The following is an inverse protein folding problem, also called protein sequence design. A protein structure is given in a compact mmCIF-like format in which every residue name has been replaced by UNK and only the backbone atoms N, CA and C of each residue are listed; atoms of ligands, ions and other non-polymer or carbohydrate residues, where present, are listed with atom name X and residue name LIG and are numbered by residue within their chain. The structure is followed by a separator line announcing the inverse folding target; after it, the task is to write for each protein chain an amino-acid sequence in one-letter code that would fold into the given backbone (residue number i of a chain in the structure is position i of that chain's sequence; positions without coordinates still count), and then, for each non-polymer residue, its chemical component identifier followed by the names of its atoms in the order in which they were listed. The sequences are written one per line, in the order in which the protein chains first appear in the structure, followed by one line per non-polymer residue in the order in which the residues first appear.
data_IF_905108259598
#
_entry.id   IF_905108259598
#
_cell.length_a   1.000
_cell.length_b   1.000
_cell.length_c   1.000
_cell.angle_alpha   90.00
_cell.angle_beta   90.00
_cell.angle_gamma   90.00
#
_symmetry.space_group_name_H-M   'P 1'
#
loop_
_entity.id
_entity.type
_entity.pdbx_description
1 polymer ?
#
# COMPACT_ATOMS: atom_id res chain seq x y z
N UNK A 1 -4.71 18.50 -5.00
CA UNK A 1 -4.49 16.88 -4.97
C UNK A 1 -5.89 16.55 -5.89
N UNK A 2 -5.46 15.82 -6.86
CA UNK A 2 -6.81 14.90 -7.31
C UNK A 2 -7.29 13.88 -5.97
N UNK A 3 -8.47 13.50 -6.31
CA UNK A 3 -8.81 12.63 -5.63
C UNK A 3 -8.54 11.16 -5.28
N UNK A 4 -7.92 10.84 -6.70
CA UNK A 4 -7.07 9.10 -7.29
C UNK A 4 -5.98 9.44 -6.08
N UNK A 5 -5.24 10.47 -6.14
CA UNK A 5 -4.01 10.68 -5.58
C UNK A 5 -4.11 10.28 -3.78
N UNK A 6 -5.27 10.74 -3.20
CA UNK A 6 -5.42 10.63 -1.76
C UNK A 6 -5.66 9.10 -1.84
N UNK A 7 -6.19 8.25 -2.33
CA UNK A 7 -6.17 7.10 -2.45
C UNK A 7 -5.10 6.51 -2.71
N UNK A 8 -3.99 6.27 -3.59
CA UNK A 8 -3.07 6.13 -3.57
C UNK A 8 -1.97 6.42 -2.78
N UNK A 9 -1.97 7.73 -1.52
CA UNK A 9 -1.30 7.97 -0.77
C UNK A 9 -1.54 7.40 0.60
N UNK A 10 -3.31 7.04 0.60
CA UNK A 10 -3.48 6.27 1.80
C UNK A 10 -2.72 4.95 2.21
N UNK A 11 -3.24 3.82 0.43
CA UNK A 11 -1.98 2.53 0.19
C UNK A 11 -0.83 2.82 0.56
N UNK A 12 0.03 3.82 -0.10
CA UNK A 12 1.58 3.93 0.34
C UNK A 12 2.23 4.20 1.66
N UNK A 13 1.23 4.43 2.59
CA UNK A 13 1.38 4.98 4.16
C UNK A 13 0.77 3.88 4.83
N UNK A 14 0.15 2.47 4.43
CA UNK A 14 -0.67 1.65 4.76
C UNK A 14 0.73 0.81 5.77
N UNK A 15 0.49 0.10 6.68
CA UNK A 15 1.11 -0.96 7.84
C UNK A 15 0.86 -2.55 5.95
N UNK A 16 0.08 -2.73 5.13
CA UNK A 16 0.40 -3.34 4.29
C UNK A 16 1.31 -3.46 3.25
N UNK A 17 1.43 -2.06 2.64
CA UNK A 17 2.74 -1.46 2.04
C UNK A 17 3.45 -1.61 2.57
N UNK A 18 4.10 -1.09 4.03
CA UNK A 18 5.22 -0.89 4.51
C UNK A 18 5.86 -2.57 4.47
N UNK A 19 4.69 -3.77 5.43
CA UNK A 19 5.29 -4.98 5.45
C UNK A 19 5.34 -5.28 3.84
N UNK A 20 5.14 -4.92 3.14
CA UNK A 20 5.40 -5.65 1.65
C UNK A 20 7.01 -5.51 1.37
N UNK A 21 7.43 -3.90 1.72
CA UNK A 21 8.52 -2.87 1.15
C UNK A 21 9.46 -3.39 2.11
N UNK A 22 9.09 -4.04 3.47
CA UNK A 22 10.61 -4.32 4.79
C UNK A 22 10.33 -5.80 4.03
N UNK A 23 9.98 -6.62 3.39
CA UNK A 23 10.57 -8.12 3.33
C UNK A 23 10.59 -8.48 1.82
N UNK A 24 10.17 -7.39 0.81
CA UNK A 24 10.35 -8.11 -0.90
C UNK A 24 11.68 -6.71 -1.30
N UNK A 25 11.83 -6.07 -0.17
CA UNK A 25 13.42 -5.13 -0.29
C UNK A 25 14.69 -5.83 -0.04
N UNK A 26 14.56 -6.56 1.39
CA UNK A 26 15.14 -7.48 1.92
C UNK A 26 15.63 -8.43 0.98
N UNK A 27 14.89 -8.95 0.10
CA UNK A 27 15.02 -9.95 -0.74
C UNK A 27 15.38 -10.20 -2.17
N UNK A 28 15.17 -8.59 -2.96
CA UNK A 28 15.91 -7.86 -3.31
C UNK A 28 17.20 -7.72 -3.38
N UNK A 29 17.52 -6.77 -2.62
CA UNK A 29 18.74 -6.58 -1.66
C UNK A 29 19.79 -7.29 -2.14
N UNK A 30 19.55 -8.59 -1.74
CA UNK A 30 20.30 -9.93 -1.87
C UNK A 30 20.53 -10.66 -3.19
N UNK A 31 19.68 -10.17 -4.73
CA UNK A 31 20.32 -9.68 -5.62
C UNK A 31 20.67 -9.10 -6.44
N UNK A 32 21.35 -9.69 -7.35
CA UNK A 32 22.33 -8.10 -8.26
C UNK A 32 21.05 -7.01 -9.06
N UNK A 33 20.35 -7.46 -9.38
CA UNK A 33 19.24 -6.87 -10.18
C UNK A 33 18.25 -5.63 -9.39
N UNK A 34 18.91 -5.64 -7.81
CA UNK A 34 17.77 -4.47 -6.98
C UNK A 34 18.01 -3.38 -7.61
N UNK A 35 16.42 -2.85 -7.56
CA UNK A 35 16.18 -1.63 -7.84
C UNK A 35 14.69 -1.02 -7.16
N UNK A 36 14.90 0.04 -6.81
CA UNK A 36 14.02 1.13 -5.58
C UNK A 36 13.06 1.00 -6.67
N UNK A 37 13.00 0.83 -7.82
CA UNK A 37 11.66 1.23 -9.24
C UNK A 37 11.29 -0.02 -8.84
N UNK A 38 11.81 -1.39 -8.97
CA UNK A 38 11.23 -2.65 -9.09
C UNK A 38 10.26 -2.89 -8.07
N UNK A 39 10.87 -2.61 -6.70
CA UNK A 39 10.17 -2.58 -5.15
C UNK A 39 8.40 -1.81 -5.08
N UNK A 40 8.80 -0.77 -5.58
CA UNK A 40 7.48 0.39 -5.99
C UNK A 40 6.88 -0.41 -7.25
N UNK A 41 7.35 -0.97 -8.17
CA UNK A 41 6.65 -1.01 -9.06
C UNK A 41 5.95 -2.67 -9.29
N UNK A 42 6.12 -3.46 -8.59
CA UNK A 42 5.67 -4.48 -7.94
C UNK A 42 4.55 -4.62 -6.76
N UNK A 43 4.66 -3.78 -6.30
CA UNK A 43 3.76 -3.87 -5.20
C UNK A 43 2.48 -3.67 -5.52
N UNK A 44 0.96 -5.21 -6.01
CA UNK A 44 0.26 -5.31 -6.29
C UNK A 44 -1.01 -4.26 -5.97
N UNK A 45 -1.88 -4.07 -6.11
CA UNK A 45 -2.72 -3.02 -6.24
C UNK A 45 -4.41 -3.32 -6.58
N UNK A 46 -4.96 -4.42 -6.46
CA UNK A 46 -6.23 -4.84 -6.83
C UNK A 46 -7.22 -4.04 -7.67
N UNK A 47 -7.99 -4.82 -8.35
CA UNK A 47 -9.34 -3.61 -8.75
C UNK A 47 -10.30 -3.14 -7.35
N UNK A 48 -10.32 -2.44 -6.90
CA UNK A 48 -11.16 -1.45 -5.83
C UNK A 48 -12.14 -1.19 -5.89
N UNK A 49 -13.40 -1.57 -5.73
CA UNK A 49 -14.58 -0.94 -5.60
C UNK A 49 -14.47 0.53 -5.56
N UNK A 50 -15.37 1.26 -5.70
CA UNK A 50 -15.59 2.68 -5.56
C UNK A 50 -15.90 3.43 -3.98
N UNK A 51 -15.97 2.42 -3.38
CA UNK A 51 -16.43 2.54 -1.58
C UNK A 51 -14.88 2.54 -1.55
N UNK A 52 -14.17 1.46 -1.38
CA UNK A 52 -13.10 0.90 -0.94
C UNK A 52 -12.31 1.65 -0.96
N UNK A 53 -12.20 2.48 -2.62
CA UNK A 53 -11.31 4.05 -3.12
C UNK A 53 -11.84 4.55 -1.83
N UNK A 54 -13.03 5.10 -1.94
CA UNK A 54 -13.66 6.77 -1.13
C UNK A 54 -13.28 6.65 0.43
N UNK A 55 -13.53 5.05 0.85
CA UNK A 55 -12.89 5.14 2.52
C UNK A 55 -11.49 5.02 2.76
N UNK A 56 -10.46 4.39 1.98
CA UNK A 56 -9.56 4.64 1.95
C UNK A 56 -8.84 6.67 1.55
N UNK A 57 -9.14 7.08 0.68
CA UNK A 57 -9.38 8.60 0.41
C UNK A 57 -9.75 9.43 1.97
N UNK A 58 -10.34 9.13 2.36
CA UNK A 58 -11.35 9.58 3.37
C UNK A 58 -9.89 9.28 4.63
N UNK A 59 -9.95 8.05 4.81
CA UNK A 59 -8.73 7.77 5.76
C UNK A 59 -7.37 8.67 5.66
N UNK A 60 -7.04 8.53 4.58
CA UNK A 60 -5.71 9.17 3.81
C UNK A 60 -5.58 10.91 4.17
N UNK A 61 -6.72 11.23 3.89
CA UNK A 61 -6.96 12.79 4.29
C UNK A 61 -7.22 13.00 5.65
N UNK A 62 -7.25 12.23 6.80
CA UNK A 62 -7.52 12.08 8.25
C UNK A 62 -5.98 12.04 8.50
N UNK A 63 -5.04 11.13 8.00
CA UNK A 63 -3.73 11.46 8.19
C UNK A 63 -3.25 12.91 7.82
N UNK A 64 -3.39 13.65 6.44
CA UNK A 64 -3.27 14.95 6.20
C UNK A 64 -3.68 15.58 7.09
N UNK A 65 -4.43 15.61 7.57
CA UNK A 65 -5.54 16.74 8.54
C UNK A 65 -4.48 16.46 9.81
N UNK A 66 -4.51 15.70 10.41
CA UNK A 66 -4.08 15.35 11.91
C UNK A 66 -2.54 15.70 11.26
N UNK A 67 -1.58 15.90 10.76
CA UNK A 67 -0.37 15.96 10.23
C UNK A 67 -0.47 17.63 10.37
N UNK A 68 -1.35 18.20 10.07
CA UNK A 68 -1.50 20.00 9.55
C UNK A 68 -2.06 20.58 11.07
N UNK A 69 -2.42 19.60 11.77
CA UNK A 69 -2.83 20.25 13.38
C UNK A 69 -1.08 20.68 13.85
N UNK A 70 0.21 20.15 13.40
CA UNK A 70 1.44 20.52 13.95
C UNK A 70 2.36 20.73 12.86
N UNK A 71 1.93 22.47 12.62
CA UNK A 71 2.58 22.43 11.22
C UNK A 71 4.21 22.69 11.68
N UNK A 72 5.22 23.10 12.91
CA UNK A 72 6.07 23.26 13.23
C UNK A 72 6.86 22.19 13.52
N UNK A 73 6.32 21.21 13.25
CA UNK A 73 7.00 19.98 13.86
C UNK A 73 7.36 19.09 12.28
N UNK A 74 8.74 18.55 12.36
CA UNK A 74 9.04 17.39 11.41
C UNK A 74 8.79 16.90 11.45
N UNK A 75 8.63 15.96 9.96
CA UNK A 75 7.72 14.62 9.85
C UNK A 75 8.50 13.15 10.74
N UNK A 76 9.88 13.34 10.97
CA UNK A 76 10.50 12.64 11.93
C UNK A 76 10.09 12.99 13.11
N UNK A 77 9.50 14.23 14.03
CA UNK A 77 8.90 14.43 14.80
C UNK A 77 7.62 13.62 15.00
N UNK A 78 7.12 14.13 14.17
CA UNK A 78 5.92 13.27 14.00
C UNK A 78 5.55 11.86 14.56
N UNK A 79 6.80 11.29 13.64
CA UNK A 79 6.76 9.63 13.91
C UNK A 79 7.34 8.95 14.11
N UNK A 80 8.33 10.30 15.65
CA UNK A 80 8.82 9.73 16.43
C UNK A 80 7.63 8.30 17.29
N UNK A 81 7.67 7.24 17.99
CA UNK A 81 7.23 6.26 18.96
C UNK A 81 6.57 7.33 20.07
N UNK A 82 7.58 8.09 20.50
CA UNK A 82 7.54 8.67 21.96
C UNK A 82 6.55 9.94 21.66
N UNK A 83 7.07 10.41 20.42
CA UNK A 83 6.63 12.09 20.29
C UNK A 83 4.75 11.99 19.35
N UNK A 84 4.77 10.95 18.64
CA UNK A 84 3.40 10.45 18.14
C UNK A 84 2.47 11.48 18.51
N UNK A 85 1.79 12.19 17.67
CA UNK A 85 0.37 12.87 18.56
C UNK A 85 -0.90 11.44 18.41
N UNK A 86 -1.49 11.82 19.16
CA UNK A 86 -3.02 10.59 19.20
C UNK A 86 -2.87 10.88 18.07
N UNK A 87 -4.06 11.92 17.72
CA UNK A 87 -4.98 12.00 16.54
C UNK A 87 -3.96 11.49 15.44
N UNK A 88 -2.58 11.87 15.31
CA UNK A 88 -1.98 11.04 14.18
C UNK A 88 -2.21 9.45 13.54
N UNK A 89 -1.62 8.87 15.24
CA UNK A 89 -1.68 7.33 15.03
C UNK A 89 -2.92 6.98 15.19
N UNK A 90 -4.44 7.36 15.74
CA UNK A 90 -5.74 7.22 15.08
C UNK A 90 -6.05 7.18 13.92
N UNK A 91 -5.20 8.32 12.96
CA UNK A 91 -5.74 8.55 11.46
C UNK A 91 -4.86 7.13 10.98
N UNK A 92 -3.93 6.87 11.06
CA UNK A 92 -3.06 6.11 10.37
C UNK A 92 -3.52 4.36 11.09
N UNK A 93 -4.09 4.38 12.26
CA UNK A 93 -4.94 2.95 12.60
C UNK A 93 -6.08 2.76 11.83
N UNK A 94 -6.86 3.51 11.47
CA UNK A 94 -8.03 3.99 10.55
C UNK A 94 -7.85 3.63 9.07
N UNK A 95 -6.81 3.94 8.63
CA UNK A 95 -5.80 4.07 7.53
C UNK A 95 -5.58 2.53 6.89
N UNK A 96 -4.93 1.62 8.02
CA UNK A 96 -4.66 0.65 8.40
C UNK A 96 -6.24 -0.71 7.88
N UNK A 97 -6.48 -0.17 8.52
CA UNK A 97 -7.85 -1.01 8.89
C UNK A 97 -8.62 -1.13 7.46
N UNK A 98 -8.77 0.38 6.43
CA UNK A 98 -9.15 0.55 5.39
C UNK A 98 -8.83 -0.05 4.33
N UNK A 99 -7.56 -0.48 4.23
CA UNK A 99 -6.64 -0.74 3.29
C UNK A 99 -6.50 -2.27 3.26
N UNK A 100 -6.42 -2.87 4.59
CA UNK A 100 -6.63 -4.30 4.65
C UNK A 100 -8.13 -4.34 4.54
N UNK A 101 -9.53 -3.79 4.96
CA UNK A 101 -10.55 -4.32 4.37
C UNK A 101 -10.83 -4.19 2.70
N UNK A 102 -9.87 -3.30 1.95
CA UNK A 102 -9.99 -3.10 0.33
C UNK A 102 -9.29 -4.61 -0.22
N UNK A 103 -8.52 -4.93 0.55
CA UNK A 103 -7.61 -5.92 0.20
C UNK A 103 -8.37 -7.91 0.41
N UNK A 104 -9.24 -7.45 1.57
CA UNK A 104 -9.98 -8.20 1.71
C UNK A 104 -8.59 -9.27 3.15
N UNK A 105 -8.69 -8.08 3.53
CA UNK A 105 -7.44 -9.53 4.84
C UNK A 105 -8.20 -8.96 6.03
N UNK A 106 -7.95 -10.28 6.98
CA UNK A 106 -8.42 -9.96 8.30
C UNK A 106 -7.55 -8.96 8.89
N UNK A 107 -8.32 -8.59 9.75
CA UNK A 107 -7.65 -7.66 10.82
C UNK A 107 -6.37 -7.82 12.06
N UNK A 108 -6.14 -9.54 11.70
CA UNK A 108 -5.85 -10.70 13.00
C UNK A 108 -4.65 -11.19 11.94
N UNK A 109 -4.35 -10.74 10.84
CA UNK A 109 -3.67 -11.25 10.19
C UNK A 109 -2.20 -10.75 10.10
N UNK A 110 -1.02 -11.42 10.25
CA UNK A 110 0.27 -11.26 10.73
C UNK A 110 1.25 -10.04 9.54
N UNK A 111 2.06 -9.19 9.80
CA UNK A 111 2.92 -9.07 8.64
C UNK A 111 3.11 -9.77 7.32
N UNK A 112 3.57 -11.39 8.12
CA UNK A 112 4.27 -12.56 7.08
C UNK A 112 2.95 -12.90 6.35
N UNK A 113 1.91 -12.95 7.30
CA UNK A 113 0.61 -13.83 6.24
C UNK A 113 0.09 -12.58 5.34
N UNK A 114 -0.06 -10.95 5.51
CA UNK A 114 -0.34 -9.76 4.38
C UNK A 114 0.80 -10.15 3.45
N UNK A 115 1.90 -9.93 3.42
CA UNK A 115 3.31 -10.66 2.77
C UNK A 115 2.76 -11.50 1.82
N UNK A 116 2.61 -12.95 1.92
CA UNK A 116 2.41 -14.00 1.93
C UNK A 116 0.65 -13.89 0.91
N UNK A 117 -0.17 -13.41 1.29
CA UNK A 117 -0.85 -13.04 0.48
C UNK A 117 -1.13 -11.69 -0.58
N UNK A 118 -0.33 -11.26 -0.36
CA UNK A 118 0.19 -10.15 -1.70
C UNK A 118 1.26 -10.63 -2.70
N UNK A 119 1.60 -11.31 -2.42
CA UNK A 119 2.96 -12.48 -3.40
C UNK A 119 2.12 -13.13 -3.92
N UNK A 120 1.12 -13.60 -3.73
CA UNK A 120 -0.45 -14.57 -4.51
C UNK A 120 -0.55 -13.70 -5.34
N UNK A 121 -1.00 -12.42 -4.92
CA UNK A 121 -2.05 -11.74 -5.77
C UNK A 121 -1.04 -11.14 -6.51
N UNK A 122 0.11 -10.50 -6.30
CA UNK A 122 1.39 -10.59 -7.35
C UNK A 122 1.27 -11.48 -8.73
N UNK A 123 1.50 -12.44 -8.10
CA UNK A 123 1.78 -13.87 -9.13
C UNK A 123 0.43 -14.12 -9.89
N UNK A 124 -0.70 -13.75 -9.60
CA UNK A 124 -2.10 -13.82 -10.30
C UNK A 124 -1.68 -12.95 -11.26
N UNK A 125 -1.56 -11.66 -10.89
CA UNK A 125 -1.69 -10.54 -11.81
C UNK A 125 -0.75 -10.78 -12.82
N UNK A 126 0.62 -11.14 -13.00
CA UNK A 126 1.66 -11.11 -14.09
C UNK A 126 0.92 -12.23 -14.87
N UNK A 127 0.59 -13.72 -14.43
CA UNK A 127 0.17 -14.74 -15.15
C UNK A 127 -0.98 -14.03 -15.62
N UNK A 128 -2.06 -13.28 -15.43
CA UNK A 128 -3.20 -12.41 -15.98
C UNK A 128 -2.37 -11.48 -17.45
N UNK A 129 -1.63 -10.62 -16.78
CA UNK A 129 -0.99 -10.38 -18.02
C UNK A 129 -0.58 -10.72 -19.20
N UNK A 130 0.08 -11.80 -18.91
CA UNK A 130 1.25 -12.77 -19.69
C UNK A 130 -0.28 -13.40 -20.26
N UNK A 131 -0.97 -13.78 -19.83
CA UNK A 131 -2.41 -14.26 -20.81
C UNK A 131 -3.10 -13.59 -21.74
N UNK A 132 -2.79 -12.11 -21.08
CA UNK A 132 -3.49 -11.26 -22.16
C UNK A 132 -2.60 -11.29 -23.52
N UNK A 133 -1.29 -10.86 -22.79
CA UNK A 133 -0.27 -10.84 -24.30
C UNK A 133 -0.58 -11.86 -24.88
N UNK A 134 -0.41 -12.76 -24.42
CA UNK A 134 -0.14 -13.98 -25.32
C UNK A 134 -1.62 -14.28 -25.94
N UNK A 135 -3.11 -13.70 -25.90
CA UNK A 135 -3.95 -13.88 -26.73
C UNK A 135 -4.37 -12.53 -27.35
N UNK A 136 -3.36 -11.35 -27.13
CA UNK A 136 -3.01 -10.12 -28.23
C UNK A 136 -2.00 -10.97 -29.29
N UNK A 137 -1.00 -11.48 -29.20
CA UNK A 137 -0.12 -12.15 -30.31
C UNK A 137 -0.97 -13.09 -30.99
N UNK A 138 -1.91 -13.86 -30.79
CA UNK A 138 -2.87 -15.34 -31.08
C UNK A 138 -3.63 -14.25 -31.93
N UNK A 139 -4.21 -13.58 -31.94
CA UNK A 139 -4.79 -12.73 -32.61
C UNK A 139 -4.57 -11.77 -33.76
N UNK A 140 -3.35 -11.64 -33.70
CA UNK A 140 -2.27 -10.46 -34.84
C UNK A 140 -1.91 -11.52 -35.52
N UNK A 141 -2.13 -12.67 -35.75
CA UNK A 141 -2.35 -14.08 -36.69
C UNK A 141 -3.41 -13.72 -37.91
#
# INVERSE_FOLDING_TARGET
IPNADLFMFGILNSNVHNAWMRKVAVRLKNDYSYSKDLVYNTFPIPELTVEHKKNISETAKSILDARAFYPNSSLADLYDPLLMPIELRKAHIANDKAVMAAYGFSLKMSEEDCVEELMKLYQKMILEEKMKKSDKKSKKK
#
